data_IF_584431227836
#
_entry.id   IF_584431227836
#
_cell.length_a   1.000
_cell.length_b   1.000
_cell.length_c   1.000
_cell.angle_alpha   90.00
_cell.angle_beta   90.00
_cell.angle_gamma   90.00
#
_symmetry.space_group_name_H-M   'P 1'
#
loop_
_entity.id
_entity.type
_entity.pdbx_description
1 polymer ?
#
# COMPACT_ATOMS: atom_id res chain seq x y z
N UNK A 1 -77.01 -27.36 -28.20
CA UNK A 1 -76.45 -26.10 -27.82
C UNK A 1 -75.46 -25.99 -26.47
N UNK A 2 -75.26 -26.51 -25.58
CA UNK A 2 -74.52 -26.97 -24.49
C UNK A 2 -73.12 -26.80 -24.95
N UNK A 3 -72.83 -27.78 -26.11
CA UNK A 3 -71.38 -27.95 -26.47
C UNK A 3 -70.67 -27.11 -27.13
N UNK A 4 -71.23 -25.79 -27.65
CA UNK A 4 -70.16 -24.84 -28.54
C UNK A 4 -70.01 -23.85 -27.38
N UNK A 5 -71.21 -23.54 -26.48
CA UNK A 5 -70.64 -22.58 -25.70
C UNK A 5 -69.39 -23.18 -24.79
N UNK A 6 -69.13 -23.85 -24.17
CA UNK A 6 -67.84 -24.56 -23.78
C UNK A 6 -66.53 -24.76 -24.70
N UNK A 7 -66.42 -24.46 -25.72
CA UNK A 7 -65.59 -24.67 -27.12
C UNK A 7 -64.84 -23.00 -26.66
N UNK A 8 -66.04 -21.92 -26.91
CA UNK A 8 -65.98 -21.07 -26.97
C UNK A 8 -64.68 -19.89 -25.49
N UNK A 9 -65.16 -21.08 -24.28
CA UNK A 9 -64.63 -20.43 -23.12
C UNK A 9 -63.09 -21.13 -23.36
N UNK A 10 -62.94 -21.99 -23.06
CA UNK A 10 -61.53 -22.87 -23.48
C UNK A 10 -60.72 -22.13 -24.69
N UNK A 11 -61.51 -21.68 -25.70
CA UNK A 11 -60.37 -20.99 -26.49
C UNK A 11 -59.95 -19.84 -26.20
N UNK A 12 -60.91 -18.92 -25.26
CA UNK A 12 -60.61 -17.46 -24.90
C UNK A 12 -59.62 -17.63 -23.76
N UNK A 13 -59.73 -18.74 -23.18
CA UNK A 13 -58.48 -18.97 -21.88
C UNK A 13 -57.04 -18.98 -22.21
N UNK A 14 -56.87 -19.98 -23.54
CA UNK A 14 -55.85 -19.90 -23.92
C UNK A 14 -55.55 -19.06 -24.61
N UNK A 15 -56.07 -18.27 -25.20
CA UNK A 15 -55.63 -16.81 -25.96
C UNK A 15 -55.21 -16.13 -25.10
N UNK A 16 -56.12 -16.07 -23.47
CA UNK A 16 -55.44 -15.52 -23.26
C UNK A 16 -53.97 -15.64 -21.99
N UNK A 17 -53.46 -17.17 -22.51
CA UNK A 17 -52.61 -17.65 -21.31
C UNK A 17 -51.36 -17.16 -22.31
N UNK A 18 -51.76 -17.27 -24.11
CA UNK A 18 -50.65 -17.33 -24.61
C UNK A 18 -50.09 -16.31 -24.79
N UNK A 19 -50.98 -15.07 -24.19
CA UNK A 19 -50.54 -13.04 -24.69
C UNK A 19 -49.92 -12.81 -23.06
N UNK A 20 -49.47 -13.72 -22.56
CA UNK A 20 -49.64 -13.20 -20.92
C UNK A 20 -47.63 -14.13 -21.00
N UNK A 21 -47.88 -14.87 -21.71
CA UNK A 21 -46.28 -15.67 -21.94
C UNK A 21 -45.25 -15.13 -22.80
N UNK A 22 -45.97 -13.81 -23.53
CA UNK A 22 -44.60 -13.07 -24.13
C UNK A 22 -44.22 -11.71 -23.33
N UNK A 23 -44.92 -11.43 -22.43
CA UNK A 23 -44.19 -10.18 -21.76
C UNK A 23 -43.11 -10.61 -20.57
N UNK A 24 -42.71 -12.66 -20.57
CA UNK A 24 -41.69 -12.59 -19.89
C UNK A 24 -40.28 -13.42 -20.69
N UNK A 25 -40.37 -12.78 -21.97
CA UNK A 25 -39.26 -12.82 -22.15
C UNK A 25 -38.70 -11.49 -22.35
N UNK A 26 -37.16 -11.43 -21.78
CA UNK A 26 -36.38 -10.26 -21.63
C UNK A 26 -36.02 -10.40 -23.07
N UNK A 27 -36.48 -9.64 -23.92
CA UNK A 27 -36.42 -9.51 -25.47
C UNK A 27 -34.89 -9.37 -25.71
N UNK A 28 -33.96 -10.10 -27.09
CA UNK A 28 -32.60 -10.32 -26.51
C UNK A 28 -32.80 -9.11 -27.92
N UNK A 29 -31.82 -8.18 -27.60
CA UNK A 29 -32.12 -7.59 -29.02
C UNK A 29 -30.40 -6.84 -29.20
N UNK A 30 -29.79 -6.55 -30.16
CA UNK A 30 -28.47 -5.86 -30.55
C UNK A 30 -28.05 -4.89 -29.35
N UNK A 31 -27.02 -4.18 -29.09
CA UNK A 31 -26.47 -3.26 -28.59
C UNK A 31 -25.22 -2.24 -29.16
N UNK A 32 -24.63 -2.76 -30.01
CA UNK A 32 -23.77 -2.62 -31.13
C UNK A 32 -22.93 -3.83 -31.34
N UNK A 33 -21.88 -3.62 -32.60
CA UNK A 33 -21.00 -4.35 -33.04
C UNK A 33 -19.71 -4.30 -32.81
N UNK A 34 -19.06 -5.10 -33.16
CA UNK A 34 -17.60 -5.28 -33.25
C UNK A 34 -17.00 -5.57 -34.36
N UNK A 35 -15.77 -4.78 -34.97
CA UNK A 35 -14.72 -5.04 -36.21
C UNK A 35 -13.71 -5.09 -35.51
N UNK A 36 -13.02 -6.49 -35.66
CA UNK A 36 -11.90 -6.74 -35.75
C UNK A 36 -11.35 -6.34 -37.21
N UNK A 37 -10.51 -5.15 -37.75
CA UNK A 37 -10.68 -5.01 -38.70
C UNK A 37 -8.82 -5.76 -39.21
N UNK A 38 -8.12 -6.27 -38.34
CA UNK A 38 -7.02 -7.30 -38.23
C UNK A 38 -7.24 -8.54 -39.03
N UNK A 39 -8.53 -9.09 -38.40
CA UNK A 39 -8.70 -10.37 -39.00
C UNK A 39 -10.27 -10.46 -40.14
N UNK A 40 -10.70 -9.44 -40.44
CA UNK A 40 -11.44 -8.99 -41.34
C UNK A 40 -13.05 -9.40 -40.86
N UNK A 41 -13.06 -9.90 -39.15
CA UNK A 41 -14.28 -10.22 -38.75
C UNK A 41 -15.13 -9.16 -37.65
N UNK A 42 -15.91 -9.84 -38.03
CA UNK A 42 -17.11 -8.85 -37.14
C UNK A 42 -18.21 -9.60 -36.46
N UNK A 43 -18.82 -9.08 -35.63
CA UNK A 43 -19.16 -9.50 -33.91
C UNK A 43 -20.27 -8.81 -33.78
N UNK A 44 -21.61 -9.29 -33.69
CA UNK A 44 -22.39 -8.38 -32.96
C UNK A 44 -22.70 -9.07 -31.32
N UNK A 45 -22.68 -7.91 -30.47
CA UNK A 45 -23.39 -8.12 -29.14
C UNK A 45 -24.88 -7.47 -29.00
N UNK A 46 -25.01 -8.78 -28.04
CA UNK A 46 -26.33 -8.90 -27.53
C UNK A 46 -26.71 -8.29 -26.30
N UNK A 47 -27.80 -7.34 -25.31
CA UNK A 47 -28.17 -6.99 -24.15
C UNK A 47 -27.69 -8.12 -23.50
N UNK A 48 -27.87 -9.06 -23.22
CA UNK A 48 -27.68 -10.45 -22.50
C UNK A 48 -26.05 -10.48 -22.65
N UNK A 49 -24.82 -9.58 -23.24
CA UNK A 49 -23.60 -10.06 -23.22
C UNK A 49 -23.04 -10.96 -24.06
N UNK A 50 -23.81 -11.75 -24.66
CA UNK A 50 -23.56 -12.62 -25.73
C UNK A 50 -23.25 -11.96 -27.07
N UNK A 51 -21.94 -12.51 -27.33
CA UNK A 51 -21.37 -12.01 -28.73
C UNK A 51 -21.47 -13.29 -29.93
N UNK A 52 -21.53 -12.94 -31.00
CA UNK A 52 -22.08 -14.01 -32.08
C UNK A 52 -21.22 -13.24 -33.54
N UNK A 53 -20.35 -14.34 -34.00
CA UNK A 53 -19.72 -13.91 -35.06
C UNK A 53 -20.61 -13.31 -36.04
N UNK A 54 -20.49 -12.07 -37.10
CA UNK A 54 -22.00 -12.07 -38.42
C UNK A 54 -20.83 -12.89 -39.09
N UNK A 55 -22.36 -13.78 -40.09
CA UNK A 55 -22.03 -14.84 -41.01
C UNK A 55 -21.51 -16.02 -40.80
N UNK A 56 -20.86 -16.24 -38.84
CA UNK A 56 -20.80 -17.35 -38.60
C UNK A 56 -20.94 -17.42 -37.05
N UNK A 57 -22.45 -18.21 -37.26
CA UNK A 57 -23.17 -17.96 -35.33
C UNK A 57 -22.84 -19.16 -34.82
N UNK A 58 -22.13 -20.44 -35.05
CA UNK A 58 -21.38 -21.17 -34.22
C UNK A 58 -20.25 -20.81 -33.59
N UNK A 59 -19.31 -19.48 -34.36
CA UNK A 59 -18.54 -19.01 -33.13
C UNK A 59 -19.18 -17.84 -32.58
N UNK A 60 -19.67 -18.02 -31.27
CA UNK A 60 -19.86 -17.08 -30.13
C UNK A 60 -19.60 -17.56 -28.69
N UNK A 61 -19.29 -16.11 -27.56
CA UNK A 61 -19.50 -16.88 -26.50
C UNK A 61 -20.06 -15.39 -25.45
N UNK A 62 -19.84 -15.61 -24.02
CA UNK A 62 -20.31 -14.72 -23.11
C UNK A 62 -18.91 -13.47 -23.35
N UNK A 63 -19.56 -12.30 -23.03
CA UNK A 63 -18.54 -11.02 -22.81
C UNK A 63 -18.53 -11.36 -21.56
N UNK A 64 -17.85 -10.74 -20.64
CA UNK A 64 -17.98 -10.50 -18.89
C UNK A 64 -17.24 -9.39 -18.94
N UNK A 65 -17.33 -8.32 -17.76
CA UNK A 65 -16.93 -7.51 -17.37
C UNK A 65 -15.25 -7.42 -17.52
N UNK A 66 -14.23 -6.67 -17.69
CA UNK A 66 -12.98 -6.98 -16.94
C UNK A 66 -13.25 -7.11 -15.64
N UNK A 67 -12.61 -7.75 -15.04
CA UNK A 67 -12.51 -8.13 -13.41
C UNK A 67 -11.37 -7.03 -13.26
N UNK A 68 -10.45 -6.73 -13.73
CA UNK A 68 -9.35 -5.91 -13.24
C UNK A 68 -9.94 -4.29 -13.21
N UNK A 69 -10.70 -4.02 -14.34
CA UNK A 69 -10.92 -2.89 -14.07
C UNK A 69 -10.29 -1.86 -15.19
N UNK A 70 -9.15 -2.52 -16.18
CA UNK A 70 -8.13 -1.88 -16.76
C UNK A 70 -9.19 -1.72 -18.04
N UNK A 71 -9.62 -2.55 -18.67
CA UNK A 71 -10.80 -2.38 -19.78
C UNK A 71 -12.06 -2.96 -19.48
N UNK A 72 -12.63 -2.38 -20.51
CA UNK A 72 -14.38 -2.31 -20.07
C UNK A 72 -14.90 -4.00 -20.28
N UNK A 73 -14.32 -4.34 -21.11
CA UNK A 73 -14.44 -5.99 -20.92
C UNK A 73 -13.83 -6.55 -21.25
N UNK A 74 -13.86 -8.14 -20.83
CA UNK A 74 -13.24 -9.37 -21.59
C UNK A 74 -13.76 -9.97 -22.58
N UNK A 75 -13.47 -10.57 -23.37
CA UNK A 75 -14.04 -10.94 -24.31
C UNK A 75 -13.79 -12.49 -24.33
N UNK A 76 -14.40 -13.69 -24.81
CA UNK A 76 -13.97 -14.94 -25.22
C UNK A 76 -12.93 -15.05 -26.37
N UNK A 77 -11.88 -16.01 -26.00
CA UNK A 77 -10.90 -16.15 -26.90
C UNK A 77 -11.33 -17.96 -26.80
N UNK A 78 -10.78 -18.09 -28.00
CA UNK A 78 -10.30 -19.82 -28.56
C UNK A 78 -8.89 -20.40 -28.35
N UNK A 79 -8.03 -19.01 -27.94
CA UNK A 79 -7.10 -19.99 -27.31
C UNK A 79 -6.25 -19.19 -26.15
N UNK A 80 -7.44 -19.50 -25.47
CA UNK A 80 -7.06 -18.33 -24.19
C UNK A 80 -5.96 -18.66 -23.18
N UNK A 81 -4.96 -19.42 -23.46
CA UNK A 81 -3.66 -19.66 -22.72
C UNK A 81 -2.60 -18.77 -23.83
N UNK A 82 -2.70 -18.66 -24.84
CA UNK A 82 -2.00 -17.38 -25.68
C UNK A 82 -2.58 -16.06 -26.04
N UNK A 83 -3.52 -15.86 -26.37
CA UNK A 83 -4.28 -15.09 -26.46
C UNK A 83 -5.26 -14.53 -25.68
N UNK A 84 -6.04 -13.01 -25.14
CA UNK A 84 -6.58 -12.82 -24.77
C UNK A 84 -7.10 -11.52 -25.55
N UNK A 85 -8.26 -11.13 -25.36
CA UNK A 85 -9.27 -10.08 -25.95
C UNK A 85 -9.80 -9.08 -25.21
N UNK A 86 -9.93 -7.88 -25.25
CA UNK A 86 -11.04 -6.97 -24.88
C UNK A 86 -11.22 -5.94 -25.35
N UNK A 87 -12.28 -5.36 -24.74
CA UNK A 87 -13.06 -4.07 -25.40
C UNK A 87 -12.46 -2.76 -24.44
N UNK A 88 -11.72 -1.80 -24.55
CA UNK A 88 -11.48 -0.95 -23.70
C UNK A 88 -12.59 0.13 -23.72
N UNK A 89 -12.42 1.48 -22.83
CA UNK A 89 -12.93 2.22 -22.62
C UNK A 89 -12.98 3.49 -23.50
N UNK A 90 -12.97 2.94 -24.18
CA UNK A 90 -12.64 4.24 -25.75
C UNK A 90 -13.14 3.76 -27.03
N UNK A 91 -13.58 2.09 -26.80
CA UNK A 91 -14.70 1.30 -27.87
C UNK A 91 -13.37 0.52 -28.66
N UNK A 92 -12.21 0.64 -28.06
CA UNK A 92 -11.39 -0.23 -29.00
C UNK A 92 -11.09 -1.54 -28.69
N UNK A 93 -11.14 -2.30 -29.73
CA UNK A 93 -11.11 -3.94 -29.62
C UNK A 93 -9.34 -4.08 -29.29
N UNK A 94 -8.97 -4.89 -28.26
CA UNK A 94 -7.78 -5.08 -28.29
C UNK A 94 -7.40 -6.50 -28.03
N UNK A 95 -6.38 -6.96 -29.03
CA UNK A 95 -5.77 -8.14 -28.51
C UNK A 95 -4.56 -8.22 -27.60
N UNK A 96 -4.43 -9.26 -26.42
CA UNK A 96 -3.08 -9.21 -25.86
C UNK A 96 -2.69 -10.48 -26.72
N UNK A 97 -1.53 -10.34 -26.94
CA UNK A 97 -0.51 -11.90 -27.17
C UNK A 97 0.53 -12.01 -26.36
N UNK A 98 0.65 -13.20 -26.07
CA UNK A 98 1.78 -12.99 -24.62
C UNK A 98 3.28 -12.99 -25.25
N UNK A 99 3.15 -13.21 -26.89
CA UNK A 99 4.74 -12.95 -27.56
C UNK A 99 4.58 -11.45 -28.20
N UNK A 100 3.72 -10.93 -28.64
CA UNK A 100 3.46 -9.79 -29.30
C UNK A 100 2.98 -8.79 -28.44
N UNK A 101 2.73 -9.01 -27.57
CA UNK A 101 1.79 -8.00 -26.49
C UNK A 101 0.51 -7.39 -26.65
N UNK A 102 0.34 -6.41 -26.39
CA UNK A 102 -1.29 -4.85 -26.48
C UNK A 102 -0.75 -4.59 -28.28
N UNK A 103 -2.11 -5.20 -28.83
CA UNK A 103 -2.42 -4.29 -30.09
C UNK A 103 -3.90 -3.92 -30.46
N UNK A 104 -4.10 -2.98 -31.00
CA UNK A 104 -5.38 -2.80 -30.94
C UNK A 104 -5.83 -3.38 -32.75
N UNK A 105 -7.02 -3.99 -32.58
CA UNK A 105 -7.31 -4.40 -33.75
C UNK A 105 -8.63 -4.17 -34.30
N UNK A 106 -9.25 -3.52 -33.57
CA UNK A 106 -10.70 -3.15 -34.08
C UNK A 106 -11.00 -2.20 -32.99
N UNK A 107 -12.05 -1.95 -33.44
CA UNK A 107 -12.96 -1.22 -32.59
C UNK A 107 -14.71 -1.47 -32.92
N UNK A 108 -15.38 -0.81 -31.71
CA UNK A 108 -16.81 -1.11 -31.36
C UNK A 108 -17.72 0.01 -31.52
N UNK A 109 -18.58 -0.13 -31.37
CA UNK A 109 -19.86 0.27 -31.22
C UNK A 109 -21.09 0.60 -30.12
N UNK A 110 -20.14 -0.35 -29.30
CA UNK A 110 -21.17 -1.04 -28.03
C UNK A 110 -20.85 0.49 -27.25
N UNK A 111 -21.88 0.96 -26.28
CA UNK A 111 -21.87 1.79 -25.81
C UNK A 111 -20.90 1.61 -24.49
N UNK A 112 -19.59 2.08 -24.09
CA UNK A 112 -19.01 2.41 -23.08
C UNK A 112 -19.19 3.49 -22.23
N UNK A 113 -19.27 3.21 -20.96
CA UNK A 113 -19.32 4.16 -19.82
C UNK A 113 -17.96 4.80 -19.88
N UNK A 114 -18.39 5.85 -19.46
CA UNK A 114 -16.61 6.89 -19.14
C UNK A 114 -16.25 5.92 -18.17
N UNK A 115 -14.73 5.67 -18.50
CA UNK A 115 -14.05 5.03 -17.72
C UNK A 115 -14.17 5.53 -15.93
N UNK A 116 -14.15 4.69 -15.15
CA UNK A 116 -14.37 4.70 -14.04
C UNK A 116 -12.90 5.46 -13.62
N UNK A 117 -12.96 6.74 -14.07
CA UNK A 117 -11.77 7.28 -13.82
C UNK A 117 -11.88 7.26 -12.08
N UNK A 118 -11.34 6.51 -11.19
CA UNK A 118 -11.02 6.80 -9.67
C UNK A 118 -10.31 8.53 -10.10
N UNK A 119 -11.06 9.17 -10.01
CA UNK A 119 -10.95 10.81 -9.94
C UNK A 119 -10.37 11.15 -8.84
N UNK A 120 -8.91 10.73 -8.48
CA UNK A 120 -8.36 10.92 -7.29
C UNK A 120 -7.91 12.20 -7.70
N UNK A 121 -7.77 13.47 -7.00
CA UNK A 121 -7.30 14.40 -6.68
C UNK A 121 -5.59 14.13 -6.85
N UNK A 122 -4.61 14.21 -7.69
CA UNK A 122 -3.40 14.43 -7.49
C UNK A 122 -2.74 14.94 -6.16
N UNK A 123 -2.78 13.58 -4.71
CA UNK A 123 -2.57 14.59 -3.96
C UNK A 123 -1.89 15.40 -3.95
N UNK A 124 -2.36 16.40 -3.42
CA UNK A 124 -2.19 17.56 -2.84
C UNK A 124 -2.03 17.64 -2.11
N UNK A 125 -0.28 17.17 -0.85
CA UNK A 125 0.16 17.41 -0.02
C UNK A 125 -0.07 18.46 0.78
N UNK A 126 -0.59 18.91 1.82
CA UNK A 126 -0.39 20.17 2.26
C UNK A 126 1.16 20.35 3.56
N UNK A 127 1.46 21.44 2.55
CA UNK A 127 3.11 21.44 3.21
C UNK A 127 2.87 21.83 4.82
N UNK A 128 1.62 22.15 5.11
CA UNK A 128 1.66 22.04 6.40
C UNK A 128 1.95 21.19 7.83
N UNK A 129 1.62 19.76 7.19
CA UNK A 129 1.82 18.19 8.00
C UNK A 129 3.03 17.52 7.65
N UNK A 130 3.72 17.36 8.66
CA UNK A 130 5.15 16.22 7.99
C UNK A 130 5.91 15.77 9.63
N UNK A 131 6.81 15.27 8.93
CA UNK A 131 7.91 14.39 9.76
C UNK A 131 8.97 15.25 9.89
N UNK A 132 9.56 15.93 11.22
CA UNK A 132 10.32 16.80 11.56
C UNK A 132 11.57 15.60 11.31
N UNK A 133 12.27 15.61 10.82
CA UNK A 133 14.00 15.19 10.75
C UNK A 133 15.07 15.81 10.97
N UNK A 134 16.17 15.23 10.58
CA UNK A 134 17.55 16.42 10.75
C UNK A 134 17.50 17.43 9.76
N UNK A 135 16.49 17.45 8.55
CA UNK A 135 17.10 17.99 7.27
C UNK A 135 16.11 19.06 7.43
N UNK A 136 14.70 18.78 8.41
CA UNK A 136 13.64 19.81 8.20
C UNK A 136 12.44 19.18 8.32
N UNK A 137 11.23 19.72 8.05
CA UNK A 137 10.20 18.72 7.77
C UNK A 137 9.83 18.54 6.39
N UNK A 138 9.43 16.91 6.09
CA UNK A 138 9.26 16.76 4.93
C UNK A 138 7.91 16.28 5.29
N UNK A 139 6.87 16.54 4.47
CA UNK A 139 5.68 16.48 4.29
C UNK A 139 4.94 15.35 4.34
N UNK A 140 3.47 15.08 5.00
CA UNK A 140 3.18 14.37 5.14
C UNK A 140 1.23 13.99 4.52
N UNK A 141 0.59 13.79 4.05
CA UNK A 141 -1.15 13.60 3.90
C UNK A 141 -2.09 13.47 4.80
N UNK A 142 -2.69 14.76 5.11
CA UNK A 142 -3.56 14.96 5.91
C UNK A 142 -4.53 13.91 6.07
N UNK A 143 -4.87 12.79 5.13
CA UNK A 143 -6.20 12.00 5.09
C UNK A 143 -5.68 10.64 6.13
N UNK A 144 -4.16 10.36 6.41
CA UNK A 144 -3.67 9.18 6.55
C UNK A 144 -3.09 9.41 8.08
N UNK A 145 -3.03 10.90 8.45
CA UNK A 145 -2.45 11.07 9.89
C UNK A 145 -3.59 10.81 11.21
N UNK A 146 -3.02 10.35 12.00
CA UNK A 146 -3.63 9.42 13.11
C UNK A 146 -3.47 11.02 14.65
N UNK A 147 -4.00 11.43 14.21
CA UNK A 147 -4.06 13.23 15.09
C UNK A 147 -3.71 12.51 16.94
N UNK A 148 -4.38 11.85 17.37
CA UNK A 148 -4.30 11.28 18.44
C UNK A 148 -2.92 10.14 18.92
N UNK A 149 -2.23 10.04 18.12
CA UNK A 149 -1.44 9.33 18.97
C UNK A 149 0.54 10.10 17.78
N UNK A 150 0.80 11.40 17.77
CA UNK A 150 1.02 11.79 16.98
C UNK A 150 3.25 11.07 16.97
N UNK A 151 3.39 10.59 18.13
CA UNK A 151 4.92 10.29 18.19
C UNK A 151 4.98 8.89 17.60
N UNK A 152 6.04 8.36 17.71
CA UNK A 152 6.34 6.71 16.87
C UNK A 152 7.48 6.72 18.16
N UNK A 153 7.82 4.89 18.20
CA UNK A 153 8.53 4.64 18.98
C UNK A 153 10.25 5.23 18.58
N UNK A 154 11.31 4.96 19.33
CA UNK A 154 12.55 5.34 19.82
C UNK A 154 13.28 4.51 18.86
N UNK A 155 14.25 4.56 17.84
CA UNK A 155 14.31 3.63 17.36
C UNK A 155 16.17 3.01 18.23
N UNK A 156 16.47 2.14 18.90
CA UNK A 156 17.17 1.59 20.13
C UNK A 156 17.70 0.14 20.00
N UNK A 157 18.95 0.07 20.08
CA UNK A 157 19.22 -1.12 20.32
C UNK A 157 20.59 -1.39 21.70
N UNK A 158 21.19 -2.13 21.82
CA UNK A 158 21.37 -2.38 23.16
C UNK A 158 23.18 -2.21 22.89
N UNK A 159 24.01 -1.81 23.73
CA UNK A 159 25.74 -1.72 23.19
C UNK A 159 26.64 -2.80 22.73
N UNK A 160 25.85 -4.11 23.13
CA UNK A 160 26.31 -5.20 22.47
C UNK A 160 26.14 -5.51 21.25
N UNK A 161 24.69 -5.09 20.46
CA UNK A 161 24.65 -5.45 19.45
C UNK A 161 24.66 -4.43 18.69
N UNK A 162 24.92 -3.11 19.43
CA UNK A 162 25.96 -1.96 18.36
C UNK A 162 27.27 -2.84 17.90
N UNK A 163 28.26 -3.46 18.94
CA UNK A 163 29.15 -3.77 18.85
C UNK A 163 29.26 -5.36 17.92
N UNK A 164 28.44 -6.20 18.13
CA UNK A 164 28.46 -7.07 17.09
C UNK A 164 28.13 -6.70 15.41
N UNK A 165 27.03 -5.54 15.14
CA UNK A 165 26.85 -4.92 13.91
C UNK A 165 27.99 -4.46 13.98
N UNK A 166 28.89 -4.11 14.90
CA UNK A 166 30.01 -3.15 14.13
C UNK A 166 31.77 -3.85 13.80
N UNK A 167 31.39 -5.09 14.25
CA UNK A 167 32.19 -6.43 14.41
C UNK A 167 32.28 -7.12 12.92
N UNK A 168 31.09 -7.39 12.95
CA UNK A 168 30.57 -8.16 11.65
C UNK A 168 30.61 -7.22 10.42
N UNK A 169 30.63 -6.29 10.16
CA UNK A 169 30.57 -5.21 8.90
C UNK A 169 31.68 -4.62 9.37
N UNK A 170 33.01 -5.15 9.22
CA UNK A 170 34.45 -4.43 9.17
C UNK A 170 34.97 -5.06 7.67
N UNK A 171 35.37 -4.34 7.25
CA UNK A 171 36.05 -4.50 5.38
C UNK A 171 37.73 -5.37 6.42
N UNK A 172 37.99 -6.17 5.33
CA UNK A 172 39.37 -6.68 5.42
C UNK A 172 40.43 -5.19 5.92
N UNK A 173 40.24 -4.25 5.00
CA UNK A 173 41.04 -3.14 5.59
C UNK A 173 40.97 -2.30 6.99
N UNK A 174 40.01 -2.76 7.55
CA UNK A 174 39.64 -2.41 8.82
C UNK A 174 38.81 -0.97 9.09
N UNK A 175 38.22 -0.49 7.56
CA UNK A 175 37.43 0.63 7.45
C UNK A 175 35.76 -0.41 7.49
N UNK A 176 35.00 0.38 7.97
CA UNK A 176 33.22 -0.29 8.23
C UNK A 176 32.63 0.05 7.24
N UNK A 177 31.88 -0.98 6.48
CA UNK A 177 30.63 -1.34 5.67
C UNK A 177 29.36 -0.18 6.18
N UNK A 178 29.33 0.88 6.06
CA UNK A 178 28.72 1.65 6.73
C UNK A 178 26.50 1.39 6.03
N UNK A 179 26.88 0.80 4.95
CA UNK A 179 25.45 0.58 4.29
C UNK A 179 24.93 -0.97 5.74
N UNK A 180 26.04 -1.82 5.00
CA UNK A 180 25.30 -3.58 6.19
C UNK A 180 25.25 -2.84 7.64
N UNK A 181 26.54 -1.97 8.29
CA UNK A 181 26.48 -1.31 9.41
C UNK A 181 25.05 -0.68 9.68
N UNK A 182 24.53 0.20 9.06
CA UNK A 182 23.35 0.69 9.26
C UNK A 182 22.22 -0.46 8.92
N UNK A 183 22.42 -1.66 7.88
CA UNK A 183 21.35 -2.20 8.04
C UNK A 183 21.05 -3.22 9.11
N UNK A 184 22.44 -3.84 9.96
CA UNK A 184 22.07 -4.50 10.93
C UNK A 184 21.91 -3.55 12.25
N UNK A 185 21.95 -2.40 12.12
CA UNK A 185 21.09 -1.49 13.56
C UNK A 185 19.77 -1.34 13.43
N UNK A 186 19.44 -0.58 12.04
CA UNK A 186 17.90 -0.72 11.59
C UNK A 186 16.98 -2.17 12.22
N UNK A 187 17.99 -3.45 11.55
CA UNK A 187 17.70 -4.69 12.05
C UNK A 187 16.86 -4.91 13.57
N UNK A 188 18.01 -4.08 13.89
CA UNK A 188 18.00 -5.22 15.54
C UNK A 188 17.37 -3.47 16.13
N UNK A 189 17.40 -2.28 15.64
CA UNK A 189 16.51 -1.71 16.38
C UNK A 189 15.01 -1.03 16.07
N UNK A 190 14.60 -1.24 14.75
CA UNK A 190 12.96 -1.17 14.13
C UNK A 190 12.27 -1.75 14.74
N UNK A 191 10.68 -1.57 15.14
CA UNK A 191 9.67 -2.65 15.71
C UNK A 191 9.54 -3.42 14.25
N UNK A 192 8.98 -4.59 14.44
CA UNK A 192 8.71 -5.81 13.66
C UNK A 192 7.98 -5.24 12.23
N UNK A 193 7.02 -4.17 12.57
CA UNK A 193 6.47 -3.36 11.06
C UNK A 193 6.89 -2.83 10.52
N UNK A 194 8.31 -2.39 11.40
CA UNK A 194 9.08 -0.83 10.87
C UNK A 194 10.14 -1.69 9.98
N UNK A 195 10.81 -2.64 10.72
CA UNK A 195 11.48 -3.31 9.84
C UNK A 195 10.66 -3.98 9.04
N UNK A 196 9.91 -4.18 8.21
CA UNK A 196 9.01 -5.06 6.92
C UNK A 196 8.91 -3.81 6.09
N UNK A 197 8.75 -2.75 6.63
CA UNK A 197 8.55 -1.24 5.87
C UNK A 197 9.52 -1.01 5.40
N UNK A 198 10.62 -1.22 6.00
CA UNK A 198 12.10 -0.64 5.57
C UNK A 198 12.80 -2.01 4.86
N UNK A 199 12.69 -3.04 4.90
CA UNK A 199 12.66 -3.73 3.93
C UNK A 199 12.06 -4.01 2.76
N UNK A 200 10.76 -3.06 2.70
CA UNK A 200 10.31 -2.94 1.24
C UNK A 200 10.58 -1.95 0.56
N UNK A 201 10.88 -0.40 1.55
CA UNK A 201 12.15 0.22 0.57
C UNK A 201 13.29 0.50 0.28
N UNK A 202 14.19 -1.09 0.96
CA UNK A 202 15.75 -1.36 0.80
C UNK A 202 15.14 -2.36 -0.67
N UNK A 203 14.51 -3.73 -0.77
CA UNK A 203 14.55 -4.70 -1.56
C UNK A 203 13.96 -4.63 -2.86
N UNK A 204 13.33 -3.36 -2.94
CA UNK A 204 12.35 -2.51 -4.19
C UNK A 204 13.18 -1.84 -5.16
N UNK A 205 13.40 -2.57 -6.18
CA UNK A 205 13.60 -1.88 -7.63
C UNK A 205 12.82 -0.66 -7.99
N UNK A 206 11.93 -1.11 -7.79
CA UNK A 206 11.09 0.48 -8.07
C UNK A 206 9.67 0.50 -6.97
N UNK A 207 8.81 2.28 -7.33
CA UNK A 207 8.08 2.05 -6.84
C UNK A 207 7.18 1.36 -6.65
N UNK A 208 6.43 1.19 -7.22
CA UNK A 208 5.54 0.03 -7.80
C UNK A 208 5.44 -1.45 -6.90
N UNK A 209 6.78 -2.05 -7.17
CA UNK A 209 7.07 -2.41 -6.49
C UNK A 209 7.08 -2.45 -4.62
N UNK A 210 7.67 -1.72 -4.28
CA UNK A 210 8.20 -0.78 -2.96
C UNK A 210 6.37 -0.10 -2.27
N UNK A 211 5.15 0.34 -3.62
CA UNK A 211 4.11 0.46 -2.85
C UNK A 211 2.91 -0.86 -2.48
N UNK A 212 3.82 -1.91 -3.89
CA UNK A 212 2.90 -3.40 -3.25
C UNK A 212 3.69 -3.91 -2.28
N UNK A 213 4.39 -4.02 -1.74
CA UNK A 213 5.38 -4.57 -0.53
C UNK A 213 4.53 -3.54 0.68
N UNK A 214 4.50 -2.66 0.62
CA UNK A 214 4.10 -1.60 1.62
C UNK A 214 2.75 -2.44 1.91
N UNK A 215 1.89 -2.08 1.13
CA UNK A 215 0.70 -2.48 1.18
C UNK A 215 0.27 -4.53 1.45
N UNK A 216 1.04 -4.62 1.58
CA UNK A 216 1.23 -6.08 1.78
C UNK A 216 1.21 -6.03 3.16
N UNK A 217 1.94 -5.21 3.65
CA UNK A 217 2.71 -5.09 5.22
C UNK A 217 1.29 -4.46 5.64
N UNK A 218 0.74 -3.81 5.38
CA UNK A 218 0.13 -2.60 6.10
C UNK A 218 -1.32 -3.05 5.92
N UNK A 219 -1.80 -4.15 4.72
CA UNK A 219 -3.08 -4.50 4.69
C UNK A 219 -3.56 -5.61 6.13
N UNK A 220 -4.71 -6.01 5.60
CA UNK A 220 -4.99 -7.14 6.04
C UNK A 220 -4.88 -8.35 5.50
N UNK A 221 -5.54 -9.68 5.67
CA UNK A 221 -4.89 -10.73 5.40
C UNK A 221 -5.48 -10.83 3.20
N UNK A 222 -6.58 -10.07 2.97
CA UNK A 222 -6.84 -9.76 1.92
C UNK A 222 -5.98 -9.65 1.14
N UNK A 223 -5.86 -7.64 1.50
CA UNK A 223 -4.83 -7.25 0.78
C UNK A 223 -3.59 -7.95 0.57
N UNK A 224 -3.10 -8.33 1.82
CA UNK A 224 -2.02 -9.06 1.51
C UNK A 224 -1.95 -9.93 0.10
N UNK A 225 -2.78 -10.98 0.57
CA UNK A 225 -2.90 -11.66 -0.59
C UNK A 225 -3.38 -11.15 -2.50
N UNK A 226 -4.44 -10.11 -2.34
CA UNK A 226 -4.28 -8.87 -3.94
C UNK A 226 -3.10 -8.52 -4.12
N UNK A 227 -2.03 -8.09 -2.70
CA UNK A 227 -0.93 -7.46 -3.15
C UNK A 227 0.24 -8.13 -3.99
N UNK A 228 0.06 -9.75 -3.79
CA UNK A 228 1.07 -10.84 -4.00
C UNK A 228 0.45 -11.47 -5.06
N UNK A 229 -0.66 -11.62 -5.88
CA UNK A 229 -1.09 -11.47 -6.89
C UNK A 229 -0.51 -10.59 -7.96
N UNK A 230 -0.86 -9.47 -7.67
CA UNK A 230 -0.27 -7.90 -8.08
C UNK A 230 1.16 -8.30 -8.40
N UNK A 231 1.79 -8.38 -7.18
CA UNK A 231 3.71 -8.33 -7.51
C UNK A 231 3.70 -9.36 -8.15
N UNK A 232 3.59 -10.40 -8.56
CA UNK A 232 3.34 -12.12 -9.77
C UNK A 232 3.48 -11.00 -10.80
N UNK A 233 2.09 -10.39 -11.10
CA UNK A 233 2.11 -9.65 -12.69
C UNK A 233 3.32 -8.59 -12.86
N UNK A 234 3.47 -7.61 -11.41
CA UNK A 234 4.53 -6.93 -11.83
C UNK A 234 5.73 -7.48 -12.22
N UNK A 235 6.02 -8.78 -11.66
CA UNK A 235 7.50 -9.09 -12.42
C UNK A 235 7.39 -9.90 -13.77
N UNK A 236 6.24 -9.67 -14.28
CA UNK A 236 6.46 -10.75 -15.27
C UNK A 236 5.97 -9.71 -16.71
N UNK A 237 5.02 -8.66 -16.13
CA UNK A 237 4.90 -7.61 -17.30
C UNK A 237 5.12 -6.21 -16.93
N UNK A 238 5.60 -5.76 -15.84
CA UNK A 238 6.25 -4.92 -15.45
C UNK A 238 5.11 -3.44 -15.24
N UNK A 239 5.43 -2.32 -15.83
CA UNK A 239 4.54 -1.48 -15.77
C UNK A 239 3.52 -1.51 -17.05
N UNK A 240 3.55 -2.64 -18.01
CA UNK A 240 2.31 -2.87 -19.16
C UNK A 240 1.31 -3.78 -18.32
N UNK A 241 0.27 -2.61 -17.42
CA UNK A 241 -1.02 -2.90 -16.79
C UNK A 241 -2.30 -3.48 -18.07
N UNK A 242 -2.09 -3.01 -18.90
CA UNK A 242 -2.82 -3.97 -20.04
C UNK A 242 -2.48 -5.13 -20.12
N UNK A 243 -1.68 -5.43 -19.64
CA UNK A 243 -1.43 -7.24 -19.21
C UNK A 243 -1.76 -7.84 -18.51
N UNK A 244 -1.87 -7.18 -17.09
CA UNK A 244 -2.43 -7.67 -16.09
C UNK A 244 -3.51 -8.70 -16.15
N UNK A 245 -4.43 -8.73 -17.14
CA UNK A 245 -5.64 -9.56 -17.08
C UNK A 245 -5.41 -10.68 -17.32
N UNK A 246 -3.76 -10.94 -17.76
CA UNK A 246 -3.62 -12.36 -18.19
C UNK A 246 -3.40 -13.06 -16.63
N UNK A 247 -3.19 -12.38 -15.52
CA UNK A 247 -2.99 -12.72 -14.83
C UNK A 247 -3.99 -13.50 -13.20
N UNK A 248 -5.38 -12.46 -14.04
CA UNK A 248 -5.95 -12.94 -12.75
C UNK A 248 -7.66 -13.50 -13.35
N UNK A 249 -7.18 -14.40 -14.31
CA UNK A 249 -8.41 -15.45 -15.40
C UNK A 249 -8.87 -16.10 -14.33
N UNK A 250 -8.43 -16.40 -13.08
CA UNK A 250 -9.42 -17.17 -12.08
C UNK A 250 -9.50 -16.32 -10.87
N UNK A 251 -9.78 -14.93 -10.62
CA UNK A 251 -9.78 -14.23 -9.69
C UNK A 251 -10.74 -13.12 -9.69
N UNK A 252 -11.72 -13.55 -11.10
CA UNK A 252 -12.74 -12.73 -11.23
C UNK A 252 -13.57 -11.97 -10.49
N UNK A 253 -13.82 -12.42 -9.26
CA UNK A 253 -14.79 -12.16 -8.56
C UNK A 253 -14.23 -11.37 -7.21
N UNK A 254 -13.31 -10.68 -7.34
CA UNK A 254 -12.72 -9.94 -5.83
C UNK A 254 -12.60 -8.49 -6.04
N UNK A 255 -13.31 -7.94 -5.89
CA UNK A 255 -13.53 -6.47 -5.83
C UNK A 255 -12.61 -4.90 -5.44
N UNK A 256 -12.15 -5.61 -4.46
CA UNK A 256 -10.92 -4.64 -3.97
C UNK A 256 -9.46 -4.92 -4.83
N UNK A 257 -9.53 -6.00 -5.48
CA UNK A 257 -8.37 -6.79 -6.69
C UNK A 257 -8.84 -5.19 -7.72
N UNK A 258 -9.89 -4.98 -8.24
CA UNK A 258 -10.11 -4.26 -9.19
C UNK A 258 -9.99 -2.87 -8.83
N UNK A 259 -10.58 -2.47 -8.31
CA UNK A 259 -10.11 -1.28 -7.18
C UNK A 259 -8.36 -0.99 -7.04
N UNK A 260 -7.63 -1.62 -6.75
CA UNK A 260 -5.76 -1.80 -6.53
C UNK A 260 -5.27 -1.77 -7.74
N UNK A 261 -5.74 -2.56 -8.80
CA UNK A 261 -5.30 -2.54 -10.11
C UNK A 261 -5.49 -1.43 -11.06
N UNK A 262 -6.76 -0.53 -10.78
CA UNK A 262 -7.21 0.61 -11.18
C UNK A 262 -6.39 2.09 -10.61
N UNK A 263 -6.09 1.63 -9.17
CA UNK A 263 -5.17 2.74 -8.76
C UNK A 263 -3.90 3.11 -9.39
N UNK A 264 -3.35 2.19 -9.10
CA UNK A 264 -2.02 1.24 -10.54
C UNK A 264 -1.73 1.87 -11.57
N UNK A 265 -2.97 1.74 -11.91
CA UNK A 265 -3.10 2.31 -13.77
C UNK A 265 -3.53 3.46 -13.68
N UNK A 266 -4.01 4.13 -12.97
CA UNK A 266 -4.58 5.97 -12.97
C UNK A 266 -3.00 6.31 -12.33
N UNK A 267 -2.82 5.86 -11.60
CA UNK A 267 -1.37 6.56 -11.02
C UNK A 267 -0.04 6.78 -12.14
N UNK A 268 -0.02 5.44 -12.63
CA UNK A 268 0.92 4.95 -13.75
C UNK A 268 0.93 6.18 -14.80
N UNK A 269 -0.62 6.52 -14.95
CA UNK A 269 -0.89 7.10 -16.05
C UNK A 269 -0.80 8.64 -16.01
N UNK A 270 -0.57 9.11 -15.10
CA UNK A 270 -0.25 10.56 -14.33
C UNK A 270 0.60 11.08 -13.73
N UNK A 271 1.64 10.06 -13.86
CA UNK A 271 3.33 10.34 -13.07
C UNK A 271 3.47 8.88 -12.75
N UNK A 272 4.21 8.68 -11.22
CA UNK A 272 4.94 7.75 -10.67
C UNK A 272 3.85 7.38 -9.97
N UNK A 273 3.53 5.51 -9.86
CA UNK A 273 3.53 5.04 -8.62
C UNK A 273 3.43 5.63 -7.09
N UNK A 274 3.18 5.39 -6.62
CA UNK A 274 3.52 5.68 -4.66
C UNK A 274 2.44 5.30 -3.74
N UNK A 275 3.12 4.42 -3.06
CA UNK A 275 2.29 3.84 -1.72
C UNK A 275 1.09 4.93 -1.39
N UNK A 276 1.50 6.28 -1.20
CA UNK A 276 0.52 7.21 -0.64
C UNK A 276 -0.78 7.37 -1.77
N UNK A 277 -0.16 7.93 -2.95
CA UNK A 277 -1.11 7.72 -3.83
C UNK A 277 -2.31 6.28 -3.89
N UNK A 278 -1.38 5.32 -3.71
CA UNK A 278 -2.35 3.91 -3.93
C UNK A 278 -3.26 3.74 -2.65
N UNK A 279 -2.80 3.96 -1.59
CA UNK A 279 -3.20 3.90 0.04
C UNK A 279 -4.88 4.81 -0.52
N UNK A 280 -4.54 5.97 -1.06
CA UNK A 280 -5.86 6.85 -1.06
C UNK A 280 -6.58 6.63 -1.89
N UNK A 281 -6.21 5.90 -2.59
CA UNK A 281 -7.34 5.58 -3.88
C UNK A 281 -8.11 4.26 -3.61
N UNK A 282 -7.42 3.28 -2.89
CA UNK A 282 -7.75 1.84 -2.48
C UNK A 282 -8.56 1.69 -1.12
N UNK A 283 -8.53 3.11 -0.51
CA UNK A 283 -8.93 3.12 0.69
C UNK A 283 -8.12 3.17 2.53
N UNK A 284 -7.53 4.11 2.69
CA UNK A 284 -6.44 4.27 3.94
C UNK A 284 -7.44 3.97 5.02
N UNK A 285 -8.28 3.58 4.94
CA UNK A 285 -8.95 3.02 6.29
C UNK A 285 -9.25 1.44 6.16
N UNK A 286 -8.52 0.61 4.91
CA UNK A 286 -8.40 -0.52 4.82
C UNK A 286 -7.19 -0.94 5.44
N UNK A 287 -6.00 -0.29 5.42
CA UNK A 287 -4.94 -0.16 6.42
C UNK A 287 -4.80 0.32 7.90
N UNK A 288 -3.56 -1.00 8.27
CA UNK A 288 -3.46 -0.38 9.29
C UNK A 288 -2.37 0.42 10.08
N UNK A 289 -2.65 1.82 9.18
CA UNK A 289 -2.00 2.90 9.27
C UNK A 289 -1.47 3.52 10.80
N UNK A 290 -1.14 2.92 12.15
CA UNK A 290 -0.79 3.94 12.97
C UNK A 290 0.20 4.68 12.55
N UNK A 291 0.85 5.72 13.54
CA UNK A 291 1.68 6.60 13.52
C UNK A 291 3.09 6.32 13.07
N UNK A 292 3.62 5.03 13.75
CA UNK A 292 4.91 3.83 13.64
C UNK A 292 4.84 3.87 12.51
N UNK A 293 4.07 3.38 11.80
CA UNK A 293 3.68 3.01 10.42
C UNK A 293 4.14 3.63 9.13
N UNK A 294 3.29 5.05 9.70
CA UNK A 294 2.84 6.25 8.67
C UNK A 294 4.48 7.17 8.61
N UNK A 295 5.09 7.14 9.50
CA UNK A 295 6.38 7.54 9.76
C UNK A 295 7.22 6.81 9.05
N UNK A 296 7.49 5.10 9.58
CA UNK A 296 7.93 4.28 9.02
C UNK A 296 7.52 4.47 7.28
N UNK A 297 6.67 4.14 6.51
CA UNK A 297 6.51 4.34 5.45
C UNK A 297 7.25 5.70 4.36
N UNK A 298 7.24 6.95 5.06
CA UNK A 298 7.23 8.32 4.80
C UNK A 298 9.09 8.47 4.62
N UNK A 299 9.54 7.78 5.35
CA UNK A 299 11.02 7.33 6.02
C UNK A 299 11.81 6.55 5.19
N UNK A 300 10.87 5.61 4.41
CA UNK A 300 11.17 4.47 3.79
C UNK A 300 11.25 4.90 2.31
N UNK A 301 10.27 5.40 1.88
CA UNK A 301 9.93 5.93 1.11
C UNK A 301 10.88 7.10 0.46
N UNK A 302 11.31 7.99 1.00
CA UNK A 302 12.07 9.43 0.96
C UNK A 302 13.67 9.03 0.95
N UNK A 303 14.03 7.98 1.94
CA UNK A 303 15.27 7.42 1.83
C UNK A 303 15.54 6.55 0.48
N UNK A 304 14.47 6.30 0.40
CA UNK A 304 14.48 4.67 -0.47
C UNK A 304 15.34 3.43 0.29
N UNK A 305 15.21 3.30 1.41
CA UNK A 305 15.31 2.40 2.31
C UNK A 305 16.74 2.53 2.78
N UNK A 306 17.39 3.60 2.43
CA UNK A 306 19.04 3.48 2.63
C UNK A 306 18.32 3.97 4.39
N UNK A 307 19.91 2.63 4.77
CA UNK A 307 19.57 2.23 6.10
C UNK A 307 20.07 3.50 7.42
N UNK A 308 20.71 4.22 6.85
CA UNK A 308 20.98 5.47 7.67
C UNK A 308 20.31 6.61 8.00
N UNK A 309 19.72 7.28 6.61
CA UNK A 309 18.83 8.13 6.48
C UNK A 309 17.72 7.48 6.97
N UNK A 310 17.10 6.60 6.80
CA UNK A 310 16.38 5.46 7.28
C UNK A 310 15.61 5.60 8.99
N UNK A 311 17.19 5.17 9.69
CA UNK A 311 17.10 5.51 10.60
C UNK A 311 16.96 6.84 11.52
N UNK A 312 17.72 7.85 10.84
CA UNK A 312 17.45 8.67 11.31
C UNK A 312 16.08 9.69 11.01
N UNK A 313 15.71 8.85 10.04
CA UNK A 313 14.26 9.99 9.81
C UNK A 313 13.12 9.39 10.87
N UNK A 314 13.16 7.98 10.61
CA UNK A 314 12.20 7.43 11.62
C UNK A 314 12.50 6.85 13.08
N UNK A 315 13.69 7.31 13.25
CA UNK A 315 13.99 7.16 15.08
C UNK A 315 14.34 8.53 15.37
N UNK A 316 14.41 9.76 14.39
CA UNK A 316 14.86 11.02 14.94
C UNK A 316 16.19 11.13 15.21
N UNK A 317 16.72 12.31 15.78
CA UNK A 317 17.71 12.98 15.74
C UNK A 317 18.66 12.02 16.76
N UNK A 318 18.50 11.69 18.02
CA UNK A 318 19.04 11.21 19.04
C UNK A 318 19.39 9.78 18.06
N UNK A 319 18.69 8.76 17.26
CA UNK A 319 19.29 7.63 16.88
C UNK A 319 20.22 8.55 15.56
N UNK A 320 19.92 9.07 15.00
CA UNK A 320 20.59 10.05 13.98
C UNK A 320 22.27 9.63 14.59
N UNK A 321 22.58 10.77 15.80
CA UNK A 321 23.67 11.32 16.50
C UNK A 321 24.16 10.45 16.85
N UNK A 322 23.14 9.11 17.49
CA UNK A 322 24.07 7.88 18.06
C UNK A 322 24.88 6.81 16.81
N UNK A 323 24.13 7.03 16.17
CA UNK A 323 24.84 6.33 14.24
C UNK A 323 25.68 7.15 13.81
N UNK A 324 25.82 8.27 13.85
CA UNK A 324 27.07 9.00 13.57
C UNK A 324 28.07 8.84 14.55
N UNK A 325 28.27 9.02 15.71
CA UNK A 325 29.17 8.40 16.52
C UNK A 325 29.97 7.22 16.19
N UNK A 326 29.05 5.98 16.37
CA UNK A 326 29.18 5.14 15.81
C UNK A 326 30.60 4.67 14.76
N UNK A 327 29.85 5.77 13.80
CA UNK A 327 31.14 5.48 12.36
C UNK A 327 31.88 6.60 12.76
N UNK A 328 32.55 7.75 13.47
CA UNK A 328 33.27 8.65 13.73
C UNK A 328 34.26 8.17 14.96
N UNK A 329 33.54 7.77 15.92
CA UNK A 329 34.29 7.29 16.91
C UNK A 329 34.60 6.34 17.96
N UNK A 330 33.73 4.96 17.07
CA UNK A 330 33.64 3.63 17.27
C UNK A 330 31.78 3.48 18.25
N UNK A 331 31.67 2.54 18.49
CA UNK A 331 31.45 1.71 19.94
C UNK A 331 31.65 1.29 21.03
N UNK A 332 30.84 2.29 22.36
CA UNK A 332 31.50 2.29 23.52
C UNK A 332 32.11 3.54 23.67
N UNK A 333 32.80 3.59 25.11
CA UNK A 333 33.94 4.34 25.70
C UNK A 333 33.55 5.93 25.98
N UNK A 334 33.82 7.01 25.86
CA UNK A 334 33.15 7.81 26.39
C UNK A 334 32.98 8.92 25.53
N UNK A 335 33.57 8.61 24.02
CA UNK A 335 33.02 9.36 23.17
C UNK A 335 32.59 8.62 22.07
N UNK A 336 32.38 7.42 21.94
CA UNK A 336 31.85 6.15 21.21
C UNK A 336 29.76 6.16 20.94
N UNK A 337 29.33 5.86 20.31
CA UNK A 337 28.17 6.02 20.27
C UNK A 337 27.31 4.57 21.02
N UNK A 338 26.55 4.45 22.15
CA UNK A 338 25.99 3.81 23.46
C UNK A 338 27.05 3.09 24.24
N UNK A 339 28.09 4.15 24.37
CA UNK A 339 29.13 4.45 25.22
C UNK A 339 28.48 5.39 26.84
N UNK A 340 29.34 5.74 27.86
CA UNK A 340 29.37 6.07 29.06
C UNK A 340 28.28 6.71 28.69
N UNK A 341 28.50 7.86 27.64
CA UNK A 341 27.49 9.19 27.43
C UNK A 341 26.39 9.07 26.62
N UNK A 342 25.84 8.24 25.88
CA UNK A 342 25.02 7.90 25.40
C UNK A 342 23.78 8.83 25.31
N UNK A 343 24.02 9.63 24.05
CA UNK A 343 23.05 10.80 23.71
C UNK A 343 21.10 10.37 24.45
N UNK A 344 20.71 9.33 23.40
CA UNK A 344 19.65 8.77 23.63
C UNK A 344 19.16 8.50 25.33
N UNK A 345 19.94 7.74 26.15
CA UNK A 345 19.78 7.41 27.56
C UNK A 345 19.56 9.05 28.27
N UNK A 346 20.62 9.86 27.47
CA UNK A 346 20.69 11.02 28.26
C UNK A 346 19.34 11.92 27.77
N UNK A 347 18.95 11.76 26.72
CA UNK A 347 17.23 12.67 26.43
C UNK A 347 16.43 11.94 27.09
N UNK A 348 16.54 10.40 27.27
CA UNK A 348 15.15 9.56 27.98
C UNK A 348 15.54 10.62 29.47
N UNK A 349 16.59 10.07 30.04
CA UNK A 349 16.64 10.46 31.54
C UNK A 349 16.39 12.46 31.61
N UNK A 350 16.66 13.13 30.77
CA UNK A 350 15.99 14.23 30.33
C UNK A 350 14.17 14.51 30.33
N UNK A 351 13.32 13.65 30.07
CA UNK A 351 12.29 13.24 29.88
C UNK A 351 12.12 13.02 31.41
N UNK A 352 12.93 11.91 32.04
CA UNK A 352 12.44 11.26 33.27
C UNK A 352 12.52 12.74 34.13
N UNK A 353 13.39 13.42 34.14
CA UNK A 353 13.82 14.59 34.88
C UNK A 353 12.31 15.56 34.90
N UNK A 354 11.84 16.11 33.42
CA UNK A 354 11.14 16.72 33.30
C UNK A 354 9.83 16.40 34.09
N UNK A 355 9.58 14.44 33.99
CA UNK A 355 8.06 14.25 34.48
C UNK A 355 8.41 14.23 36.52
N UNK A 356 9.77 14.18 36.48
CA UNK A 356 9.84 14.10 38.07
C UNK A 356 9.38 15.23 39.03
N UNK A 357 10.01 16.08 38.06
CA UNK A 357 9.24 17.88 38.33
C UNK A 357 8.11 18.36 38.22
N UNK A 358 7.58 17.60 37.05
CA UNK A 358 5.90 17.45 37.03
C UNK A 358 4.64 16.87 37.84
N UNK A 359 5.23 15.80 38.14
CA UNK A 359 4.71 14.54 39.14
C UNK A 359 5.16 14.03 40.16
N UNK A 360 6.29 14.47 40.94
CA UNK A 360 6.75 13.92 41.87
C UNK A 360 7.34 12.50 41.53
N UNK A 361 8.68 12.65 42.35
CA UNK A 361 9.50 11.18 42.24
C UNK A 361 8.72 9.82 42.66
N UNK A 362 7.62 10.32 43.49
CA UNK A 362 6.42 8.95 43.96
C UNK A 362 6.13 8.50 42.91
N UNK A 363 5.52 9.21 41.61
CA UNK A 363 4.55 9.27 41.18
C UNK A 363 5.02 7.88 40.06
N UNK A 364 3.79 6.89 39.37
CA UNK A 364 3.75 5.42 39.16
C UNK A 364 4.38 6.38 37.96
N UNK A 365 4.03 6.78 36.99
CA UNK A 365 4.48 7.34 35.76
C UNK A 365 6.24 7.46 35.42
N UNK A 366 6.54 8.24 36.93
CA UNK A 366 7.92 8.54 36.84
C UNK A 366 8.82 7.05 37.12
N UNK A 367 8.38 6.35 37.96
CA UNK A 367 9.01 5.24 38.77
C UNK A 367 9.08 4.07 37.52
N UNK A 368 7.73 4.05 36.54
CA UNK A 368 7.85 3.37 35.47
C UNK A 368 8.87 3.64 34.31
N UNK A 369 8.95 4.95 34.12
CA UNK A 369 9.91 5.37 32.95
C UNK A 369 11.53 5.42 33.32
N UNK A 370 11.85 5.42 35.07
CA UNK A 370 13.04 5.64 35.58
C UNK A 370 13.55 4.02 35.06
N UNK A 371 12.78 2.70 35.92
CA UNK A 371 13.04 1.73 35.41
C UNK A 371 13.01 1.19 33.85
N UNK A 372 12.07 1.80 33.11
CA UNK A 372 12.77 1.74 31.72
C UNK A 372 13.38 1.94 30.89
N UNK A 373 13.65 3.00 31.77
CA UNK A 373 15.37 3.85 30.82
C UNK A 373 16.59 3.14 31.62
N UNK A 374 16.53 2.54 32.77
CA UNK A 374 16.91 1.42 33.41
C UNK A 374 17.41 0.83 32.82
N UNK A 375 16.00 -0.40 32.54
CA UNK A 375 16.63 -1.78 32.09
C UNK A 375 17.07 -1.31 30.55
N UNK A 376 17.22 -0.19 29.72
CA UNK A 376 17.46 0.16 28.46
C UNK A 376 19.05 0.32 28.64
N UNK A 377 19.21 0.66 29.44
CA UNK A 377 20.79 0.76 29.75
C UNK A 377 22.07 -0.38 29.73
N UNK A 378 21.18 -1.40 31.15
CA UNK A 378 21.60 -2.43 31.60
C UNK A 378 20.93 -3.86 31.05
N UNK A 379 20.19 -3.59 29.98
CA UNK A 379 19.42 -4.92 29.61
C UNK A 379 18.49 -5.84 30.59
N UNK A 380 17.23 -6.02 29.88
CA UNK A 380 17.55 -7.67 29.02
C UNK A 380 16.78 -6.70 27.46
N UNK A 381 17.12 -8.12 26.46
CA UNK A 381 16.81 -7.94 24.60
C UNK A 381 15.53 -7.72 24.59
N UNK A 382 15.83 -7.85 22.99
CA UNK A 382 14.81 -7.89 21.99
C UNK A 382 13.59 -7.75 22.21
N UNK A 383 12.62 -7.15 23.31
CA UNK A 383 11.28 -7.14 23.15
C UNK A 383 11.05 -5.29 23.65
N UNK A 384 10.57 -4.97 22.99
CA UNK A 384 9.98 -3.57 22.84
C UNK A 384 9.18 -3.18 24.04
N UNK A 385 8.81 -4.02 25.33
CA UNK A 385 8.42 -3.25 26.58
C UNK A 385 8.74 -1.84 26.99
N UNK A 386 9.91 -1.50 26.86
CA UNK A 386 10.58 0.01 27.60
C UNK A 386 10.37 0.82 26.17
N UNK A 387 9.77 0.92 24.75
CA UNK A 387 10.07 1.36 23.65
C UNK A 387 8.33 2.10 23.50
N UNK A 388 7.32 0.66 23.94
CA UNK A 388 6.14 0.52 24.03
C UNK A 388 5.60 1.86 25.27
N UNK A 389 6.07 1.92 26.98
CA UNK A 389 6.22 2.66 27.51
C UNK A 389 6.82 4.11 27.57
N UNK A 390 7.43 3.99 26.65
CA UNK A 390 8.16 5.48 26.15
C UNK A 390 6.83 6.49 25.04
N UNK A 391 6.68 5.38 23.91
CA UNK A 391 5.62 5.89 23.03
C UNK A 391 4.40 6.53 23.79
N UNK A 392 3.91 5.17 24.95
CA UNK A 392 2.74 5.74 25.48
C UNK A 392 2.39 6.70 25.83
N UNK A 393 3.41 6.95 27.06
CA UNK A 393 3.53 8.14 27.84
C UNK A 393 4.03 9.01 26.80
N UNK A 394 4.61 9.25 25.43
CA UNK A 394 4.90 10.48 25.08
C UNK A 394 3.54 10.56 24.27
N UNK A 395 2.42 9.38 23.66
CA UNK A 395 1.24 10.30 23.10
C UNK A 395 0.36 10.87 23.99
N UNK A 396 0.18 10.42 25.75
CA UNK A 396 -0.64 10.61 26.44
C UNK A 396 0.10 12.66 27.09
N UNK A 397 1.11 12.36 27.26
CA UNK A 397 1.63 13.73 27.53
C UNK A 397 1.66 14.58 26.52
N UNK A 398 2.45 14.65 25.29
CA UNK A 398 2.15 15.35 24.15
C UNK A 398 1.16 15.98 23.73
N UNK A 399 0.00 15.84 24.18
CA UNK A 399 -1.40 16.80 24.21
C UNK A 399 -1.57 17.86 24.95
N UNK A 400 -0.63 17.31 26.29
CA UNK A 400 -0.53 18.81 27.37
C UNK A 400 0.76 19.59 26.70
N UNK A 401 0.43 21.00 26.31
CA UNK A 401 1.01 22.17 26.00
C UNK A 401 2.29 22.08 27.38
N UNK A 402 2.84 21.40 27.84
CA UNK A 402 4.16 21.05 29.10
C UNK A 402 5.40 21.32 28.56
N UNK A 403 6.21 21.44 29.66
CA UNK A 403 7.73 21.10 29.59
C UNK A 403 8.02 19.67 28.61
N UNK A 404 7.56 18.73 29.25
CA UNK A 404 7.24 17.40 28.87
C UNK A 404 7.11 17.00 27.72
N UNK A 405 6.36 17.69 27.10
CA UNK A 405 5.88 17.84 25.45
C UNK A 405 7.26 18.51 24.66
N UNK A 406 8.03 19.18 25.25
CA UNK A 406 8.99 20.05 24.53
C UNK A 406 10.55 19.06 24.29
N UNK A 407 10.65 18.25 25.68
CA UNK A 407 11.57 17.25 26.00
C UNK A 407 11.74 15.55 25.15
N UNK A 408 10.18 15.30 24.77
CA UNK A 408 9.66 14.42 24.02
C UNK A 408 9.59 14.66 22.99
N UNK A 409 9.58 15.80 21.88
CA UNK A 409 9.95 15.94 20.79
C UNK A 409 11.63 15.83 20.37
N UNK A 410 12.29 16.24 21.58
CA UNK A 410 13.69 16.07 21.00
C UNK A 410 14.02 14.31 20.60
N UNK A 411 13.62 13.77 21.50
CA UNK A 411 13.76 12.29 21.38
C UNK A 411 12.87 11.27 20.22
N UNK A 412 12.07 11.77 20.55
CA UNK A 412 10.66 11.05 19.51
C UNK A 412 10.48 11.62 17.64
N UNK A 413 10.60 11.02 16.93
CA UNK A 413 9.80 11.64 15.80
C UNK A 413 8.86 11.79 15.82
N UNK A 414 8.42 13.02 15.60
CA UNK A 414 7.13 13.63 15.45
C UNK A 414 6.06 14.08 14.66
N UNK A 415 4.78 13.44 14.50
CA UNK A 415 4.14 13.97 13.16
C UNK A 415 3.76 15.43 13.72
N UNK A 416 4.45 16.57 12.95
CA UNK A 416 3.96 17.86 12.88
C UNK A 416 2.55 18.10 12.05
N UNK A 417 1.70 18.84 12.73
CA UNK A 417 0.49 20.00 12.06
C UNK A 417 0.82 21.18 12.39
N UNK A 418 1.53 21.96 11.33
CA UNK A 418 1.28 23.44 11.75
C UNK A 418 -0.20 23.98 11.18
N UNK A 419 -1.10 24.72 11.94
CA UNK A 419 -2.13 24.98 11.92
C UNK A 419 -1.84 26.63 11.38
#
# INVERSE_FOLDING_TARGET
MNTIIKKLSILSVFASLMGFCALLFAQVYPIGQMVLTTYGQSFTMYNTGVIVQNGNPGNAGQAVYDQTGINYLCLPSAVPYQKAFFLDFNRNIIELDYRLGYRIIGYSTIPVPPRPAMYLPKPTYDNQIGIETAEGLRPLPTQIVDEQKPFGDVMMTSEQTAVDCYKNTMNPDGTINQLEFGDCMVTNMAGKKELEIYKCAKNSETPEEQSLCMLSILGGSKERQITQDMMKCYKEYGNNYEMYPLCFADKVNNPELKQLVSCFKDQASSGQVTFMGTAVCYGAGKLNLNTEAQIAVECAVSTGGQPYAFAGCAGGQLTYRELSKCLTNGVGGDHGCFGRNNTIVKGLNQIGDALKNQFGPTNDIVKTWNTTVHDLQYGPGKNHEAVKVVRNISNELGKAGTNVGKEIKKVVPKIRIKW
#
